data_IF_563799551245
#
_entry.id   IF_563799551245
#
_cell.length_a   1.000
_cell.length_b   1.000
_cell.length_c   1.000
_cell.angle_alpha   90.00
_cell.angle_beta   90.00
_cell.angle_gamma   90.00
#
_symmetry.space_group_name_H-M   'P 1'
#
loop_
_entity.id
_entity.type
_entity.pdbx_description
1 polymer ?
#
# COMPACT_ATOMS: atom_id res chain seq x y z
N UNK A 1 3.51 8.31 -7.70
CA UNK A 1 3.16 9.32 -6.74
C UNK A 1 2.78 8.70 -5.51
N UNK A 2 1.76 7.94 -5.52
CA UNK A 2 0.73 8.08 -4.61
C UNK A 2 1.14 7.35 -2.84
N UNK A 3 1.87 6.71 -3.42
CA UNK A 3 3.13 6.03 -2.57
C UNK A 3 3.96 7.10 -1.48
N UNK A 4 4.43 7.82 -2.10
CA UNK A 4 5.19 9.42 -1.56
C UNK A 4 4.25 10.13 -1.12
N UNK A 5 3.00 10.32 -1.55
CA UNK A 5 1.64 11.00 -0.73
C UNK A 5 1.23 10.62 0.33
N UNK A 6 1.34 9.12 0.63
CA UNK A 6 1.01 8.57 1.96
C UNK A 6 2.11 8.44 2.62
N UNK A 7 3.23 8.19 2.99
CA UNK A 7 4.77 8.52 3.10
C UNK A 7 4.57 9.94 3.56
N UNK A 8 4.38 11.19 2.99
CA UNK A 8 4.13 12.15 3.24
C UNK A 8 3.33 12.39 4.37
N UNK A 9 1.66 11.58 4.55
CA UNK A 9 1.04 12.32 5.17
C UNK A 9 0.01 13.41 4.21
N UNK A 10 -0.05 13.49 3.24
CA UNK A 10 -0.57 14.17 1.99
C UNK A 10 -1.94 13.54 1.90
N UNK A 11 -2.08 11.75 2.19
CA UNK A 11 -2.94 10.99 1.13
C UNK A 11 -3.01 10.23 2.70
N UNK A 12 -4.12 9.76 2.89
CA UNK A 12 -4.20 8.54 4.31
C UNK A 12 -4.24 6.95 3.59
N UNK A 13 -4.53 6.46 1.83
CA UNK A 13 -4.76 5.47 1.72
C UNK A 13 -4.62 5.61 0.22
N UNK A 14 -3.28 4.80 0.18
CA UNK A 14 -3.52 4.57 -1.60
C UNK A 14 -3.92 2.70 -1.60
N UNK A 15 -4.18 2.54 -2.90
CA UNK A 15 -4.49 1.05 -3.57
C UNK A 15 -4.45 1.00 -4.65
N UNK A 16 -4.32 -0.55 -5.35
CA UNK A 16 -3.78 -0.95 -6.52
C UNK A 16 -4.18 -2.34 -6.71
N UNK A 17 -5.37 -2.73 -7.66
CA UNK A 17 -5.17 -4.12 -7.86
C UNK A 17 -4.57 -4.82 -9.07
N UNK A 18 -3.81 -3.89 -9.87
CA UNK A 18 -3.16 -4.18 -10.61
C UNK A 18 -2.21 -3.54 -11.06
N UNK A 19 -0.69 -3.64 -10.85
CA UNK A 19 0.41 -2.68 -11.00
C UNK A 19 1.27 -3.25 -11.13
N UNK A 20 2.34 -2.72 -11.67
CA UNK A 20 3.96 -3.01 -12.13
C UNK A 20 5.06 -3.30 -10.98
N UNK A 21 5.87 -4.29 -10.56
CA UNK A 21 6.52 -4.04 -9.53
C UNK A 21 7.67 -2.67 -9.74
N UNK A 22 8.04 -2.61 -10.72
CA UNK A 22 8.70 -0.58 -10.90
C UNK A 22 7.90 0.26 -10.66
N UNK A 23 6.49 0.36 -10.37
CA UNK A 23 5.84 1.65 -10.08
C UNK A 23 5.67 1.67 -8.86
N UNK A 24 5.47 0.68 -7.63
CA UNK A 24 5.52 0.61 -6.54
C UNK A 24 6.80 0.35 -5.91
N UNK A 25 7.95 -0.18 -6.30
CA UNK A 25 9.18 -0.61 -5.12
C UNK A 25 9.68 0.37 -4.35
N UNK A 26 9.80 1.46 -4.89
CA UNK A 26 10.80 2.99 -4.40
C UNK A 26 9.46 2.94 -3.80
N UNK A 27 8.38 3.23 -4.03
CA UNK A 27 7.03 3.51 -2.86
C UNK A 27 6.78 2.67 -1.29
N UNK A 28 7.40 1.51 -1.67
CA UNK A 28 7.06 0.40 -0.40
C UNK A 28 8.19 1.25 0.55
N UNK A 29 9.62 1.23 0.15
CA UNK A 29 10.35 1.98 0.57
C UNK A 29 10.24 2.69 1.63
N UNK A 30 9.78 4.15 0.74
CA UNK A 30 9.21 5.58 1.76
C UNK A 30 8.08 5.48 2.41
N UNK A 31 7.50 4.24 2.28
CA UNK A 31 5.83 4.27 3.12
C UNK A 31 6.70 3.77 4.46
N UNK A 32 7.23 2.58 4.18
CA UNK A 32 8.02 1.79 5.66
C UNK A 32 8.56 2.89 6.60
N UNK A 33 9.89 2.87 5.75
CA UNK A 33 10.51 4.54 6.86
C UNK A 33 9.62 5.38 7.25
N UNK A 34 8.99 6.08 6.29
CA UNK A 34 7.57 6.66 7.00
C UNK A 34 6.82 6.14 8.44
N UNK A 35 6.87 5.20 8.75
CA UNK A 35 5.92 4.13 9.76
C UNK A 35 4.41 3.78 9.27
N UNK A 36 4.66 3.77 7.85
CA UNK A 36 3.01 3.56 7.37
C UNK A 36 3.27 1.89 6.83
N UNK A 37 2.32 1.25 6.39
CA UNK A 37 1.82 0.08 6.66
C UNK A 37 2.18 -0.13 5.16
N UNK A 38 2.16 -1.46 4.50
CA UNK A 38 1.94 -1.79 3.13
C UNK A 38 1.70 -3.38 2.99
N UNK A 39 0.53 -4.11 2.19
CA UNK A 39 0.46 -5.21 2.15
C UNK A 39 -0.24 -5.41 0.84
N UNK A 40 -0.26 -6.70 0.15
CA UNK A 40 -1.33 -6.86 -0.97
C UNK A 40 -2.72 -6.68 -0.11
N UNK A 41 -3.88 -6.61 -1.49
CA UNK A 41 -5.04 -6.56 -1.00
C UNK A 41 -5.74 -7.48 0.12
N UNK A 42 -4.68 -9.19 -0.08
CA UNK A 42 -4.80 -10.07 0.64
C UNK A 42 -4.34 -10.07 2.09
N UNK A 43 -3.84 -8.83 2.43
CA UNK A 43 -2.74 -8.63 3.13
C UNK A 43 -1.64 -9.22 3.62
N UNK A 44 -0.97 -10.03 2.52
CA UNK A 44 -0.06 -10.38 2.21
C UNK A 44 1.36 -9.35 2.20
N UNK A 45 2.15 -9.56 2.78
CA UNK A 45 3.89 -8.49 2.44
C UNK A 45 4.39 -8.52 1.79
N UNK A 46 4.52 -9.79 1.09
CA UNK A 46 5.24 -9.63 -0.85
C UNK A 46 4.54 -9.15 -1.77
N UNK A 47 4.46 -7.73 -1.76
CA UNK A 47 3.72 -6.96 -2.95
C UNK A 47 4.39 -6.72 -4.08
N UNK A 48 5.73 -7.67 -4.41
CA UNK A 48 6.53 -7.14 -5.54
C UNK A 48 6.25 -8.74 -6.57
N UNK A 49 6.29 -10.06 -5.94
CA UNK A 49 5.92 -11.14 -6.44
C UNK A 49 4.31 -10.89 -7.33
N UNK A 50 3.98 -11.92 -8.51
CA UNK A 50 2.64 -11.75 -8.83
C UNK A 50 1.55 -12.53 -8.41
N UNK A 51 0.16 -12.49 -8.04
CA UNK A 51 -0.48 -11.35 -8.39
C UNK A 51 0.60 -9.35 -7.60
N UNK A 52 0.34 -8.79 -8.73
CA UNK A 52 1.08 -7.38 -8.05
C UNK A 52 -0.26 -6.80 -7.71
N UNK A 53 -0.19 -6.28 -6.20
CA UNK A 53 -1.33 -5.24 -5.62
C UNK A 53 -0.41 -4.76 -4.41
N UNK A 54 -1.22 -3.59 -4.21
CA UNK A 54 -0.66 -3.00 -3.30
C UNK A 54 -2.13 -2.13 -2.36
N UNK A 55 -1.64 -2.27 -1.07
CA UNK A 55 -2.80 -1.15 -0.08
C UNK A 55 -1.88 -0.61 0.74
N UNK A 56 -1.58 0.62 0.45
CA UNK A 56 -0.88 1.49 1.20
C UNK A 56 -1.56 2.51 2.22
N UNK A 57 -0.97 2.52 3.84
CA UNK A 57 -1.83 3.38 4.76
C UNK A 57 -0.62 3.59 5.97
N UNK A 58 -1.61 4.46 6.84
CA UNK A 58 -0.39 4.88 8.18
C UNK A 58 -1.27 3.46 9.18
N UNK A 59 -0.49 2.97 10.15
CA UNK A 59 -1.06 1.81 10.63
C UNK A 59 -2.38 1.57 11.44
N UNK A 60 -2.69 2.81 11.32
CA UNK A 60 -4.04 3.10 12.18
C UNK A 60 -5.46 3.01 11.33
N UNK A 61 -5.21 2.96 9.65
CA UNK A 61 -6.13 3.22 8.53
C UNK A 61 -6.16 1.67 7.73
N UNK A 62 -4.83 1.33 7.85
CA UNK A 62 -4.25 -0.10 7.13
C UNK A 62 -5.22 -1.11 7.44
N UNK A 63 -5.56 -0.98 8.57
CA UNK A 63 -6.59 -2.14 9.03
C UNK A 63 -8.26 -1.97 8.65
N UNK A 64 -8.38 -1.15 8.50
CA UNK A 64 -9.58 -0.48 8.07
C UNK A 64 -9.91 -0.50 6.37
N UNK A 65 -8.59 -0.08 6.06
CA UNK A 65 -8.53 0.16 4.29
C UNK A 65 -8.49 -0.88 3.45
N UNK A 66 -8.04 -2.49 4.58
CA UNK A 66 -8.00 -3.94 3.89
C UNK A 66 -9.62 -4.01 4.35
N UNK A 67 -9.61 -4.10 5.34
CA UNK A 67 -11.49 -4.55 5.26
C UNK A 67 -12.24 -3.93 4.34
N UNK A 68 -12.51 -3.06 3.79
CA UNK A 68 -13.14 -2.50 3.09
C UNK A 68 -12.33 -2.57 1.45
N UNK A 69 -11.63 -2.29 1.19
CA UNK A 69 -10.85 -3.60 0.08
C UNK A 69 -11.76 -4.76 -0.68
N UNK A 70 -11.50 -5.75 0.67
CA UNK A 70 -11.86 -6.90 0.92
C UNK A 70 -13.79 -7.16 0.66
N UNK A 71 -14.35 -6.27 0.80
CA UNK A 71 -15.86 -6.23 0.85
C UNK A 71 -16.30 -5.85 -0.48
N UNK A 72 -15.54 -5.25 -1.40
CA UNK A 72 -16.21 -4.83 -2.88
C UNK A 72 -15.57 -6.41 -3.75
#
# INVERSE_FOLDING_TARGET
LDCCYVAAGRMDIYFEITVNSYDIAAGILLVEEAGGIISKYDGSTDCLSKPISIVAANKHLHPQALRVIQQG
#
